data_IF_414327050920
#
_entry.id   IF_414327050920
#
_cell.length_a   1.000
_cell.length_b   1.000
_cell.length_c   1.000
_cell.angle_alpha   90.00
_cell.angle_beta   90.00
_cell.angle_gamma   90.00
#
_symmetry.space_group_name_H-M   'P 1'
#
loop_
_entity.id
_entity.type
_entity.pdbx_description
1 polymer ?
#
# COMPACT_ATOMS: atom_id res chain seq x y z
N UNK A 1 -11.86 -19.03 15.16
CA UNK A 1 -11.22 -19.08 13.75
C UNK A 1 -10.37 -17.91 13.39
N UNK A 2 -9.30 -17.93 13.63
CA UNK A 2 -8.73 -16.33 12.71
C UNK A 2 -8.89 -16.17 11.49
N UNK A 3 -9.46 -15.26 10.83
CA UNK A 3 -9.92 -14.35 9.75
C UNK A 3 -8.47 -14.02 9.74
N UNK A 4 -7.40 -14.58 9.67
CA UNK A 4 -6.17 -14.17 8.67
C UNK A 4 -6.53 -14.01 7.24
N UNK A 5 -7.41 -12.76 6.65
CA UNK A 5 -6.95 -12.50 5.36
C UNK A 5 -5.73 -12.53 4.97
N UNK A 6 -5.65 -13.11 3.53
CA UNK A 6 -4.50 -13.08 3.44
C UNK A 6 -4.16 -11.40 2.89
N UNK A 7 -2.85 -11.24 3.23
CA UNK A 7 -2.27 -9.77 3.02
C UNK A 7 -2.02 -9.77 1.47
N UNK A 8 -2.06 -7.87 1.11
CA UNK A 8 -2.39 -7.65 -0.11
C UNK A 8 -1.27 -8.29 -0.54
N UNK A 9 -1.30 -8.92 -2.29
CA UNK A 9 -0.53 -9.15 -2.70
C UNK A 9 -0.48 -8.65 -4.34
N UNK A 10 0.69 -8.35 -5.32
CA UNK A 10 1.12 -7.84 -6.38
C UNK A 10 -0.10 -7.72 -7.09
N UNK A 11 -0.77 -6.15 -7.10
CA UNK A 11 -2.26 -6.44 -8.12
C UNK A 11 -1.51 -7.38 -9.86
N UNK A 12 -2.69 -8.20 -10.90
CA UNK A 12 -2.40 -8.36 -12.05
C UNK A 12 -2.27 -7.31 -12.56
N UNK A 13 -1.81 -7.54 -14.03
CA UNK A 13 -1.85 -6.23 -15.09
C UNK A 13 -3.37 -6.06 -14.97
N UNK A 14 -3.49 -4.43 -15.23
CA UNK A 14 -5.46 -3.97 -15.19
C UNK A 14 -5.91 -4.09 -16.30
N UNK A 15 -5.24 -4.35 -17.53
CA UNK A 15 -5.46 -4.16 -18.78
C UNK A 15 -6.89 -4.99 -19.21
N UNK A 16 -6.83 -6.23 -18.69
CA UNK A 16 -8.06 -7.37 -18.85
C UNK A 16 -9.18 -6.54 -18.05
N UNK A 17 -9.80 -5.63 -16.82
CA UNK A 17 -10.34 -5.66 -16.23
C UNK A 17 -10.82 -4.13 -16.80
N UNK A 18 -9.79 -3.56 -17.24
CA UNK A 18 -10.24 -2.29 -17.99
C UNK A 18 -10.84 -2.44 -19.71
N UNK A 19 -10.70 -3.23 -19.86
CA UNK A 19 -11.04 -3.94 -21.45
C UNK A 19 -12.13 -4.32 -21.45
N UNK A 20 -13.15 -4.76 -20.15
CA UNK A 20 -14.35 -5.44 -20.09
C UNK A 20 -15.20 -4.33 -19.68
N UNK A 21 -14.68 -3.07 -18.34
CA UNK A 21 -15.27 -2.07 -17.94
C UNK A 21 -15.49 -0.93 -18.57
N UNK A 22 -14.55 -0.66 -19.62
CA UNK A 22 -14.56 0.84 -20.20
C UNK A 22 -15.50 1.11 -21.19
N UNK A 23 -16.46 1.96 -21.67
CA UNK A 23 -17.15 2.15 -23.18
C UNK A 23 -16.21 2.08 -24.37
N UNK A 24 -15.96 2.39 -25.23
CA UNK A 24 -15.34 2.16 -26.60
C UNK A 24 -14.27 3.27 -26.80
N UNK A 25 -15.29 4.14 -26.42
CA UNK A 25 -14.76 5.94 -26.56
C UNK A 25 -13.64 6.19 -25.18
N UNK A 26 -13.55 5.77 -23.82
CA UNK A 26 -12.39 5.64 -22.69
C UNK A 26 -11.54 4.37 -23.31
N UNK A 27 -11.82 3.19 -23.87
CA UNK A 27 -11.17 2.33 -24.01
C UNK A 27 -10.12 2.99 -25.21
N UNK A 28 -10.13 3.27 -26.30
CA UNK A 28 -9.92 4.25 -27.49
C UNK A 28 -8.68 5.18 -27.28
N UNK A 29 -9.31 6.28 -25.84
CA UNK A 29 -8.47 7.43 -25.40
C UNK A 29 -7.52 6.45 -24.35
N UNK A 30 -7.62 5.52 -24.09
CA UNK A 30 -6.52 5.18 -23.08
C UNK A 30 -4.96 4.13 -24.02
N UNK A 31 -5.86 3.41 -24.99
CA UNK A 31 -4.78 2.61 -26.31
C UNK A 31 -3.87 3.68 -26.78
N UNK A 32 -4.77 4.78 -27.11
CA UNK A 32 -4.07 5.96 -28.10
C UNK A 32 -2.87 6.81 -26.77
N UNK A 33 -3.41 7.11 -25.53
CA UNK A 33 -2.54 7.74 -24.33
C UNK A 33 -1.47 6.57 -24.26
N UNK A 34 -1.52 5.64 -23.56
CA UNK A 34 -0.43 4.65 -23.77
C UNK A 34 0.23 4.74 -24.90
N UNK A 35 0.06 4.31 -25.87
CA UNK A 35 0.97 4.61 -27.48
C UNK A 35 1.53 5.90 -27.62
N UNK A 36 1.02 7.49 -27.38
CA UNK A 36 1.73 8.70 -27.02
C UNK A 36 2.16 8.27 -26.25
N UNK A 37 2.52 7.72 -25.14
CA UNK A 37 3.53 7.94 -23.63
C UNK A 37 4.72 7.22 -24.32
N UNK A 38 4.13 5.76 -24.99
CA UNK A 38 5.36 5.05 -25.05
C UNK A 38 5.84 5.78 -26.09
N UNK A 39 5.62 6.65 -27.16
CA UNK A 39 6.30 6.98 -28.28
C UNK A 39 6.85 8.51 -27.65
N UNK A 40 6.76 9.35 -26.85
CA UNK A 40 6.76 10.64 -26.06
C UNK A 40 6.39 10.72 -24.77
N UNK A 41 7.79 10.24 -24.16
CA UNK A 41 7.50 9.74 -22.31
C UNK A 41 7.00 10.86 -21.47
N UNK A 42 7.31 12.18 -21.93
CA UNK A 42 6.94 13.43 -21.14
C UNK A 42 5.53 13.93 -21.54
N UNK A 43 4.67 13.09 -22.04
CA UNK A 43 3.55 13.45 -22.12
C UNK A 43 2.57 12.74 -21.21
N UNK A 44 2.89 11.87 -20.37
CA UNK A 44 2.56 10.93 -19.27
C UNK A 44 2.05 12.12 -18.11
N UNK A 45 2.67 12.97 -18.16
CA UNK A 45 2.39 14.12 -17.11
C UNK A 45 1.03 15.70 -17.49
N UNK A 46 0.68 14.95 -18.48
CA UNK A 46 -0.80 15.77 -18.98
C UNK A 46 -1.86 14.84 -19.30
N UNK A 47 -1.85 13.14 -19.46
CA UNK A 47 -2.19 12.29 -19.62
C UNK A 47 -2.76 11.58 -18.59
N UNK A 48 -1.75 11.94 -17.72
CA UNK A 48 -1.85 11.20 -16.17
C UNK A 48 -3.14 11.89 -15.22
N UNK A 49 -3.58 13.01 -15.08
CA UNK A 49 -4.33 13.62 -14.67
C UNK A 49 -5.88 13.62 -15.21
N UNK A 50 -5.60 13.44 -16.96
CA UNK A 50 -6.61 13.00 -17.40
C UNK A 50 -7.70 12.08 -17.32
N UNK A 51 -7.04 10.93 -16.68
CA UNK A 51 -7.25 9.72 -16.88
C UNK A 51 -8.93 9.73 -15.92
N UNK A 52 -9.10 10.30 -14.85
CA UNK A 52 -10.10 10.51 -14.45
C UNK A 52 -11.86 10.53 -15.14
N UNK A 53 -10.98 11.72 -15.67
CA UNK A 53 -12.17 12.61 -16.63
C UNK A 53 -12.30 11.86 -17.69
N UNK A 54 -11.54 10.71 -18.02
CA UNK A 54 -11.65 10.00 -19.37
C UNK A 54 -12.72 8.46 -19.65
N UNK A 55 -11.95 8.21 -18.31
CA UNK A 55 -11.99 6.59 -18.10
C UNK A 55 -13.29 5.97 -16.83
N UNK A 56 -13.55 7.50 -15.79
CA UNK A 56 -14.10 7.39 -14.98
C UNK A 56 -13.40 6.97 -13.83
N UNK A 57 -13.98 6.76 -12.30
CA UNK A 57 -13.56 6.18 -11.40
C UNK A 57 -14.04 5.78 -10.05
N UNK A 58 -15.25 4.59 -11.21
CA UNK A 58 -16.18 3.84 -10.49
C UNK A 58 -14.94 2.51 -9.89
N UNK A 59 -14.93 2.08 -8.74
CA UNK A 59 -14.73 0.52 -8.28
C UNK A 59 -14.30 -0.68 -9.22
N UNK A 60 -13.35 -1.00 -9.57
CA UNK A 60 -12.90 -1.92 -10.87
C UNK A 60 -12.31 -3.37 -10.37
N UNK A 61 -12.04 -3.50 -9.30
CA UNK A 61 -11.17 -4.50 -8.33
C UNK A 61 -11.79 -4.16 -6.96
N UNK A 62 -11.07 -4.77 -6.62
CA UNK A 62 -10.93 -4.51 -4.86
C UNK A 62 -9.44 -3.75 -4.30
N UNK A 63 -8.31 -3.84 -5.72
CA UNK A 63 -7.25 -2.92 -5.47
C UNK A 63 -7.54 -1.45 -6.73
N UNK A 64 -8.05 -1.79 -7.32
CA UNK A 64 -8.48 -0.36 -8.29
C UNK A 64 -9.46 -0.10 -8.29
N UNK A 65 -9.58 1.15 -8.36
CA UNK A 65 -10.89 2.22 -9.39
C UNK A 65 -10.47 2.52 -10.80
N UNK A 66 -11.44 2.73 -11.67
CA UNK A 66 -10.91 2.44 -13.38
C UNK A 66 -10.43 3.52 -13.26
N UNK A 67 -9.74 4.66 -12.72
CA UNK A 67 -8.88 5.66 -13.24
C UNK A 67 -7.65 5.67 -12.41
N UNK A 68 -7.65 5.22 -11.38
CA UNK A 68 -5.94 4.08 -10.92
C UNK A 68 -5.51 2.87 -11.34
N UNK A 69 -6.44 2.18 -12.38
CA UNK A 69 -5.96 1.19 -13.76
C UNK A 69 -5.28 1.80 -14.47
N UNK A 70 -6.53 2.95 -15.31
CA UNK A 70 -5.57 3.59 -16.42
C UNK A 70 -4.80 4.50 -16.39
N UNK A 71 -4.41 4.60 -15.64
CA UNK A 71 -3.06 5.63 -14.95
C UNK A 71 -2.01 4.40 -14.23
N UNK A 72 -2.06 3.26 -14.07
CA UNK A 72 -1.46 1.91 -13.71
C UNK A 72 -0.77 1.48 -15.05
N UNK A 73 -2.01 1.83 -16.61
CA UNK A 73 -1.79 1.65 -17.80
C UNK A 73 -1.12 2.58 -18.61
N UNK A 74 -1.04 3.92 -18.17
CA UNK A 74 0.22 4.74 -18.69
C UNK A 74 1.43 4.71 -18.18
N UNK A 75 1.80 4.32 -16.31
CA UNK A 75 2.89 4.24 -16.06
C UNK A 75 3.74 3.34 -16.62
N UNK A 76 3.10 2.03 -16.89
CA UNK A 76 3.40 0.66 -17.39
C UNK A 76 3.85 0.62 -18.78
N UNK A 77 3.28 1.49 -19.68
CA UNK A 77 3.62 2.07 -21.10
C UNK A 77 5.13 3.30 -21.14
N UNK A 78 5.44 3.55 -20.09
CA UNK A 78 6.98 4.50 -20.27
C UNK A 78 7.78 3.26 -20.59
N UNK A 79 8.54 3.92 -21.10
CA UNK A 79 9.30 2.90 -22.30
C UNK A 79 11.05 3.17 -21.35
N UNK A 80 10.98 3.56 -19.91
CA UNK A 80 11.62 4.42 -18.80
C UNK A 80 12.43 3.09 -18.56
N UNK A 81 13.24 3.25 -17.85
CA UNK A 81 13.93 2.07 -16.72
C UNK A 81 15.12 2.65 -15.92
N UNK A 82 15.32 2.19 -14.40
CA UNK A 82 15.70 2.28 -13.87
C UNK A 82 15.45 3.88 -13.13
N UNK A 83 16.93 5.01 -13.20
CA UNK A 83 16.54 5.68 -12.24
C UNK A 83 15.80 7.13 -13.33
N UNK A 84 15.35 6.96 -14.55
CA UNK A 84 14.76 8.08 -14.89
C UNK A 84 12.91 7.81 -15.18
N UNK A 85 13.12 6.60 -14.97
CA UNK A 85 11.70 5.69 -14.99
C UNK A 85 11.21 6.25 -12.99
N UNK A 86 12.23 6.15 -12.26
CA UNK A 86 11.85 6.43 -10.68
C UNK A 86 11.79 7.95 -10.45
N UNK A 87 12.91 8.45 -11.46
CA UNK A 87 12.51 9.90 -11.50
C UNK A 87 10.52 10.74 -11.95
N UNK A 88 10.41 10.07 -12.92
CA UNK A 88 9.23 10.76 -13.56
C UNK A 88 8.36 9.94 -12.34
N UNK A 89 8.11 8.91 -12.33
CA UNK A 89 6.69 8.43 -11.00
C UNK A 89 7.51 9.08 -9.88
N UNK A 90 8.22 9.56 -9.60
CA UNK A 90 8.62 10.02 -8.36
C UNK A 90 8.07 11.70 -8.41
N UNK A 91 8.42 12.23 -9.53
CA UNK A 91 7.93 13.70 -9.89
C UNK A 91 6.11 13.66 -10.23
N UNK A 92 5.90 12.40 -10.74
CA UNK A 92 4.14 12.28 -10.54
C UNK A 92 3.52 12.32 -9.34
N UNK A 93 4.07 11.68 -8.75
CA UNK A 93 3.72 11.30 -7.12
C UNK A 93 3.82 12.66 -6.51
N UNK A 94 4.76 13.40 -6.30
CA UNK A 94 5.35 14.39 -5.64
C UNK A 94 4.37 15.75 -6.06
N UNK A 95 3.75 16.06 -7.42
CA UNK A 95 2.66 16.61 -7.74
C UNK A 95 1.45 16.25 -8.25
N UNK A 96 1.55 14.87 -7.79
CA UNK A 96 -0.42 14.93 -8.26
C UNK A 96 -1.16 15.18 -6.88
N UNK A 97 -2.54 14.80 -7.00
CA UNK A 97 -3.66 15.07 -6.00
C UNK A 97 -3.58 13.17 -5.55
N UNK A 98 -4.39 13.25 -3.99
CA UNK A 98 -3.84 12.15 -3.31
C UNK A 98 -4.14 10.84 -4.35
N UNK A 99 -5.52 10.85 -5.29
CA UNK A 99 -6.16 9.40 -5.89
C UNK A 99 -5.18 9.33 -6.57
N UNK A 100 -3.88 10.39 -7.94
CA UNK A 100 -2.94 10.20 -8.41
C UNK A 100 -1.64 9.42 -7.81
N UNK A 101 -1.34 10.48 -6.63
CA UNK A 101 -0.50 9.31 -5.30
C UNK A 101 -0.76 7.85 -5.14
N UNK A 102 -1.68 8.20 -5.39
CA UNK A 102 -2.25 6.77 -4.79
C UNK A 102 -2.33 5.50 -5.56
N UNK A 103 -2.60 5.86 -7.08
CA UNK A 103 -2.34 5.16 -8.32
C UNK A 103 -1.11 5.08 -8.52
N UNK A 104 0.19 6.19 -8.30
CA UNK A 104 1.74 6.00 -8.54
C UNK A 104 2.16 4.57 -7.19
N UNK A 105 1.77 4.65 -6.05
CA UNK A 105 2.17 3.54 -4.99
C UNK A 105 1.32 2.20 -5.06
N UNK A 106 0.37 2.23 -5.94
CA UNK A 106 -0.27 0.97 -6.16
C UNK A 106 0.49 0.22 -7.61
N UNK A 107 0.48 1.22 -8.03
CA UNK A 107 1.37 0.67 -9.39
C UNK A 107 2.90 0.33 -9.14
N UNK A 108 3.31 0.75 -7.97
CA UNK A 108 4.92 0.13 -8.37
C UNK A 108 5.37 -1.28 -8.02
N UNK A 109 4.58 -2.21 -7.56
CA UNK A 109 4.95 -3.65 -8.05
C UNK A 109 4.84 -4.30 -9.68
N UNK A 110 3.96 -3.19 -10.52
CA UNK A 110 4.51 -3.80 -11.68
C UNK A 110 5.57 -2.47 -12.39
N UNK A 111 5.99 -2.23 -11.80
CA UNK A 111 7.43 -1.75 -12.56
C UNK A 111 8.74 -2.15 -12.09
N UNK A 112 9.67 -2.47 -13.28
CA UNK A 112 11.18 -2.53 -12.94
C UNK A 112 12.01 -1.32 -12.09
N UNK A 113 12.00 -1.25 -11.46
CA UNK A 113 12.09 -0.13 -10.06
C UNK A 113 13.27 -0.93 -8.99
N UNK A 114 13.29 -2.05 -8.85
CA UNK A 114 14.01 -2.60 -7.45
C UNK A 114 13.91 -1.98 -6.54
N UNK A 115 14.89 -0.94 -5.86
CA UNK A 115 14.85 0.01 -4.68
C UNK A 115 14.55 1.08 -5.04
N UNK A 116 14.72 1.28 -6.27
CA UNK A 116 15.11 3.24 -6.58
C UNK A 116 13.87 3.67 -6.16
N UNK A 117 12.39 2.73 -5.81
CA UNK A 117 10.93 4.11 -5.53
C UNK A 117 11.62 3.83 -3.72
N UNK A 118 11.98 3.28 -3.28
CA UNK A 118 12.30 3.28 -1.59
C UNK A 118 12.19 5.23 -1.34
N UNK A 119 13.15 5.76 -1.80
CA UNK A 119 12.60 7.01 -1.50
C UNK A 119 11.92 7.93 -1.20
N UNK A 120 10.31 7.31 -2.26
CA UNK A 120 9.10 7.81 -2.87
C UNK A 120 8.52 7.14 -1.54
N UNK A 121 8.32 5.96 -1.35
CA UNK A 121 7.45 4.96 -0.07
C UNK A 121 8.11 5.78 1.07
N UNK A 122 9.28 6.16 1.73
CA UNK A 122 9.76 6.30 2.68
C UNK A 122 8.94 8.30 2.73
N UNK A 123 9.13 9.06 1.85
CA UNK A 123 8.55 10.28 1.54
C UNK A 123 6.87 10.19 2.34
N UNK A 124 6.39 9.36 1.65
CA UNK A 124 4.49 8.95 1.71
C UNK A 124 4.54 8.65 3.07
N UNK A 125 4.73 7.83 3.92
CA UNK A 125 5.29 7.20 5.29
C UNK A 125 5.59 8.48 6.40
N UNK A 126 6.16 9.40 6.04
CA UNK A 126 6.27 10.28 6.64
C UNK A 126 5.08 11.63 7.03
N UNK A 127 4.37 11.15 5.90
CA UNK A 127 2.82 11.67 6.29
C UNK A 127 2.14 11.67 6.50
N UNK A 128 0.23 11.91 7.05
CA UNK A 128 -0.34 11.37 7.59
C UNK A 128 -1.77 10.68 6.82
N UNK A 129 -1.73 11.19 5.42
CA UNK A 129 -2.61 10.21 5.33
C UNK A 129 -2.84 9.61 4.67
N UNK A 130 -4.19 8.53 5.79
CA UNK A 130 -4.13 7.16 5.48
C UNK A 130 -4.43 6.40 4.66
N UNK A 131 -5.05 7.22 3.53
CA UNK A 131 -5.07 6.35 1.97
C UNK A 131 -4.01 6.15 1.03
N UNK A 132 -3.19 7.17 1.61
CA UNK A 132 -1.51 7.23 1.04
C UNK A 132 -1.00 5.91 1.74
N UNK A 133 -0.89 6.15 3.28
CA UNK A 133 0.01 5.40 3.97
C UNK A 133 -0.38 3.68 3.87
N UNK A 134 -1.67 3.22 3.42
CA UNK A 134 -2.35 2.38 3.26
C UNK A 134 -1.95 1.36 1.70
N UNK A 135 -1.80 2.50 0.95
CA UNK A 135 -1.13 2.55 -0.55
C UNK A 135 0.40 1.97 -0.73
N UNK A 136 1.02 2.76 0.61
CA UNK A 136 2.28 2.61 0.38
C UNK A 136 2.89 1.31 0.98
N UNK A 137 2.33 1.17 2.05
CA UNK A 137 2.44 -0.49 2.83
C UNK A 137 1.85 -1.60 1.95
N UNK A 138 1.69 -1.66 0.67
CA UNK A 138 1.88 -2.38 -0.57
C UNK A 138 2.77 -3.52 -0.64
N UNK A 139 2.61 -4.18 -1.68
CA UNK A 139 3.56 -5.24 -2.29
C UNK A 139 5.11 -4.50 -2.02
N UNK A 140 4.85 -3.56 -2.92
CA UNK A 140 6.44 -2.87 -3.34
C UNK A 140 7.35 -2.70 -1.57
N UNK A 141 6.93 -2.56 -0.66
CA UNK A 141 7.05 -2.04 0.49
C UNK A 141 7.29 -3.23 1.08
N UNK A 142 6.70 -4.13 1.21
CA UNK A 142 6.64 -5.50 1.48
C UNK A 142 8.05 -5.85 1.19
N UNK A 143 8.23 -6.01 -0.12
CA UNK A 143 9.74 -6.54 -0.76
C UNK A 143 10.67 -5.65 -0.12
N UNK A 144 10.57 -4.47 -0.18
CA UNK A 144 11.89 -3.58 -0.40
C UNK A 144 12.36 -2.66 1.10
N UNK A 145 11.10 -2.56 2.04
CA UNK A 145 11.61 -2.24 2.97
C UNK A 145 12.18 -3.25 3.86
N UNK A 146 13.28 -2.31 4.79
CA UNK A 146 13.95 -3.01 5.76
C UNK A 146 13.34 -3.17 6.75
N UNK A 147 13.33 -4.42 7.49
CA UNK A 147 12.68 -4.60 8.22
C UNK A 147 12.44 -3.97 9.44
N UNK A 148 13.51 -3.16 9.91
CA UNK A 148 13.31 -2.19 10.79
C UNK A 148 12.07 -0.92 10.71
N UNK A 149 12.87 -0.36 9.27
CA UNK A 149 12.05 0.17 8.83
C UNK A 149 10.25 -0.27 8.51
N UNK A 150 10.17 -1.14 7.97
CA UNK A 150 8.64 -2.28 7.95
C UNK A 150 8.24 -2.48 9.26
N UNK A 151 8.50 -2.49 10.53
CA UNK A 151 7.95 -2.35 11.75
C UNK A 151 7.81 -1.41 12.04
N UNK A 152 7.94 -0.51 12.24
CA UNK A 152 7.92 0.96 12.48
C UNK A 152 6.82 1.82 11.51
N UNK A 153 6.62 1.04 10.30
CA UNK A 153 5.18 1.59 9.54
C UNK A 153 4.32 1.31 9.86
N UNK A 154 4.43 -0.32 9.89
CA UNK A 154 3.18 -1.41 10.82
C UNK A 154 2.58 -0.57 11.85
N UNK A 155 3.58 -0.46 12.36
CA UNK A 155 3.20 0.23 14.18
C UNK A 155 2.27 1.76 13.60
N UNK A 156 3.02 2.79 12.72
CA UNK A 156 2.22 3.79 12.46
C UNK A 156 0.78 3.52 12.12
N UNK A 157 0.61 2.04 11.03
CA UNK A 157 -0.80 2.17 10.53
C UNK A 157 -1.64 2.12 11.91
N UNK A 158 -1.04 1.50 12.94
CA UNK A 158 -2.08 0.78 14.59
C UNK A 158 -2.40 2.30 14.83
N UNK A 159 -1.05 3.13 15.18
CA UNK A 159 -1.33 4.17 15.59
C UNK A 159 -2.82 5.14 14.30
N UNK A 160 -2.91 5.13 13.87
CA UNK A 160 -3.63 5.62 12.59
C UNK A 160 -4.78 5.43 12.41
N UNK A 161 -4.60 4.11 13.00
CA UNK A 161 -6.85 3.18 12.60
C UNK A 161 -6.47 2.50 11.41
N UNK A 162 -5.41 2.25 10.53
CA UNK A 162 -5.12 1.77 9.24
C UNK A 162 -5.39 -0.24 9.76
N UNK A 163 -6.35 -0.67 8.76
CA UNK A 163 -6.58 -1.80 9.16
C UNK A 163 -5.17 -2.63 8.57
N UNK A 164 -4.62 -3.80 9.52
CA UNK A 164 -3.52 -4.28 9.50
C UNK A 164 -3.83 -5.31 8.37
N UNK A 165 -5.16 -5.75 8.02
CA UNK A 165 -5.00 -6.82 6.94
C UNK A 165 -4.92 -6.01 5.59
N UNK A 166 -5.06 -4.39 5.49
CA UNK A 166 -4.62 -4.24 4.56
C UNK A 166 -2.74 -3.78 4.49
N UNK A 167 -1.97 -4.33 4.93
CA UNK A 167 -0.75 -4.31 4.61
C UNK A 167 -0.36 -5.32 4.24
N UNK A 168 0.61 -4.92 3.46
CA UNK A 168 1.50 -6.40 2.34
C UNK A 168 2.33 -7.00 3.04
N UNK A 169 2.35 -8.54 3.02
CA UNK A 169 3.36 -9.30 3.79
C UNK A 169 3.48 -9.38 5.13
N UNK A 170 2.80 -8.90 5.62
CA UNK A 170 2.55 -8.70 7.31
C UNK A 170 2.73 -9.97 8.00
N UNK A 171 1.81 -11.34 6.99
CA UNK A 171 1.77 -12.59 7.88
C UNK A 171 3.22 -13.13 7.52
N UNK A 172 4.03 -12.94 6.30
CA UNK A 172 5.70 -13.60 6.45
C UNK A 172 6.47 -12.73 7.21
N UNK A 173 5.98 -10.99 7.43
CA UNK A 173 7.31 -10.37 7.98
C UNK A 173 7.17 -10.13 9.44
N UNK A 174 6.18 -10.68 10.23
CA UNK A 174 5.49 -10.44 11.36
C UNK A 174 6.78 -11.81 12.18
N UNK A 175 7.27 -11.22 13.43
CA UNK A 175 8.34 -11.07 14.04
C UNK A 175 8.42 -10.89 15.64
N UNK A 176 9.26 -11.14 16.39
CA UNK A 176 9.03 -11.28 18.01
C UNK A 176 9.35 -9.79 18.20
N UNK A 177 10.40 -9.19 17.33
CA UNK A 177 10.33 -7.49 17.49
C UNK A 177 9.13 -6.70 16.98
N UNK A 178 8.26 -7.21 16.43
CA UNK A 178 7.10 -6.38 15.76
C UNK A 178 6.17 -6.47 16.69
N UNK A 179 6.11 -7.94 17.39
CA UNK A 179 5.21 -8.47 18.80
C UNK A 179 5.45 -7.71 19.57
N UNK A 180 6.70 -7.60 20.17
CA UNK A 180 7.27 -6.96 21.06
C UNK A 180 6.23 -5.22 21.12
N UNK A 181 6.61 -5.05 19.97
CA UNK A 181 6.53 -3.10 19.88
C UNK A 181 5.03 -3.04 20.19
N UNK A 182 4.31 -4.32 19.04
CA UNK A 182 2.85 -4.01 19.67
C UNK A 182 2.04 -4.43 20.60
N UNK A 183 2.73 -5.56 21.92
CA UNK A 183 2.70 -5.28 22.86
C UNK A 183 2.38 -4.17 23.82
N UNK A 184 3.96 -3.26 23.48
CA UNK A 184 3.98 -2.38 24.41
C UNK A 184 3.01 -1.44 23.94
N UNK A 185 2.37 -1.43 22.64
CA UNK A 185 1.42 -0.17 21.93
C UNK A 185 0.12 -0.71 22.72
N UNK A 186 -0.24 -2.38 23.40
CA UNK A 186 -1.15 -2.24 23.86
C UNK A 186 -1.64 -1.86 25.44
N UNK A 187 -0.49 -2.70 25.46
CA UNK A 187 0.01 -1.79 27.23
C UNK A 187 -0.08 -0.14 27.64
N UNK A 188 0.29 0.60 26.47
CA UNK A 188 -0.17 2.01 26.31
C UNK A 188 -1.71 2.53 26.78
N UNK A 189 -2.38 1.38 25.43
CA UNK A 189 -3.70 1.38 25.52
C UNK A 189 -4.34 1.56 26.54
N UNK A 190 -4.34 0.56 27.44
CA UNK A 190 -5.02 -0.09 28.12
C UNK A 190 -4.75 0.41 29.89
N UNK A 191 -3.07 0.95 29.79
CA UNK A 191 -3.12 1.81 30.97
C UNK A 191 -3.65 3.32 30.54
N UNK A 192 -4.17 3.42 29.74
CA UNK A 192 -4.54 5.05 29.39
C UNK A 192 -6.04 5.20 29.24
N UNK A 193 -6.59 3.42 29.97
CA UNK A 193 -8.35 3.04 29.64
C UNK A 193 -8.61 3.31 28.19
N UNK A 194 -8.15 3.09 27.36
CA UNK A 194 -8.41 2.58 25.37
C UNK A 194 -7.78 1.33 25.34
N UNK A 195 -9.37 1.39 24.46
CA UNK A 195 -9.33 0.12 23.74
C UNK A 195 -8.29 -0.10 22.73
N UNK A 196 -8.01 -1.98 23.01
CA UNK A 196 -7.10 -2.20 22.04
C UNK A 196 -7.45 -3.18 20.46
N UNK A 197 -6.30 -2.26 19.58
CA UNK A 197 -7.28 -3.04 17.94
C UNK A 197 -7.34 -4.02 18.20
N UNK A 198 -8.27 -5.07 17.41
CA UNK A 198 -8.46 -6.78 17.75
C UNK A 198 -7.66 -7.33 16.45
N UNK A 199 -6.93 -6.40 15.80
CA UNK A 199 -6.17 -7.13 14.64
C UNK A 199 -4.94 -7.48 15.08
N UNK A 200 -3.90 -6.51 16.16
CA UNK A 200 -2.74 -6.51 16.52
C UNK A 200 -2.60 -8.00 17.33
N UNK A 201 -3.52 -8.60 17.99
CA UNK A 201 -4.23 -9.90 18.82
C UNK A 201 -3.00 -10.76 18.38
N UNK A 202 -3.46 -11.49 17.01
CA UNK A 202 -3.17 -12.51 16.10
C UNK A 202 -1.26 -12.42 16.39
N UNK A 203 -0.64 -11.10 15.68
CA UNK A 203 0.41 -11.02 15.67
C UNK A 203 0.86 -11.00 17.32
N UNK A 204 0.80 -10.13 18.63
CA UNK A 204 1.21 -10.67 19.95
C UNK A 204 1.00 -12.06 20.33
N UNK A 205 0.21 -12.70 19.74
CA UNK A 205 0.16 -14.41 20.47
C UNK A 205 0.94 -15.17 19.66
N UNK A 206 1.36 -15.04 18.55
CA UNK A 206 1.99 -15.63 17.59
C UNK A 206 3.39 -15.35 18.08
N UNK A 207 4.08 -14.61 18.91
CA UNK A 207 5.25 -15.01 20.04
C UNK A 207 5.31 -13.99 20.99
N UNK A 208 4.71 -14.99 22.25
CA UNK A 208 4.42 -15.19 23.49
C UNK A 208 5.68 -14.84 24.20
N UNK A 209 6.82 -15.57 24.10
CA UNK A 209 7.51 -14.87 24.60
C UNK A 209 8.77 -13.63 24.00
N UNK A 210 8.25 -12.80 23.37
CA UNK A 210 8.34 -11.28 22.60
C UNK A 210 8.00 -10.43 24.09
N UNK A 211 6.78 -10.83 24.91
CA UNK A 211 6.17 -10.16 25.87
C UNK A 211 6.99 -9.68 27.33
N UNK A 212 7.38 -8.65 27.62
CA UNK A 212 8.01 -8.68 29.07
C UNK A 212 7.00 -8.96 29.92
N UNK A 213 7.14 -9.94 31.32
CA UNK A 213 6.83 -10.36 31.59
C UNK A 213 6.20 -9.02 32.97
N UNK A 214 6.68 -8.20 33.00
CA UNK A 214 5.96 -6.89 33.98
C UNK A 214 4.61 -6.59 32.89
N UNK A 215 4.54 -6.67 32.08
CA UNK A 215 3.05 -6.12 30.95
C UNK A 215 2.27 -7.37 30.47
N UNK A 216 2.75 -8.63 30.54
CA UNK A 216 2.14 -9.83 30.53
C UNK A 216 0.86 -9.82 31.23
N UNK A 217 0.16 -9.79 32.36
CA UNK A 217 -0.80 -9.50 33.19
C UNK A 217 -1.63 -8.55 32.81
N UNK A 218 -1.52 -7.43 31.99
CA UNK A 218 -2.33 -6.69 31.73
C UNK A 218 -2.79 -7.06 30.46
N UNK A 219 -2.06 -7.73 29.59
CA UNK A 219 -2.42 -7.93 28.37
C UNK A 219 -3.11 -9.83 28.50
N UNK A 220 -3.51 -10.19 29.10
CA UNK A 220 -4.28 -11.44 29.65
C UNK A 220 -5.20 -11.54 28.61
N UNK A 221 -6.00 -10.77 28.30
CA UNK A 221 -7.42 -10.34 27.58
C UNK A 221 -7.07 -10.40 26.25
N UNK A 222 -5.96 -9.46 25.50
CA UNK A 222 -5.01 -9.70 24.45
C UNK A 222 -4.55 -10.95 24.16
N UNK A 223 -4.15 -11.98 25.04
CA UNK A 223 -3.84 -13.19 24.71
C UNK A 223 -4.93 -14.33 24.50
N UNK A 224 -6.11 -14.28 25.27
CA UNK A 224 -6.70 -15.11 25.51
C UNK A 224 -7.62 -15.71 23.85
N UNK A 225 -7.44 -16.64 23.64
CA UNK A 225 -8.60 -17.31 22.27
C UNK A 225 -9.99 -16.94 22.44
N UNK A 226 -10.52 -15.90 21.45
CA UNK A 226 -11.81 -16.19 21.41
C UNK A 226 -12.47 -17.46 20.55
N UNK A 227 -12.92 -18.27 21.16
CA UNK A 227 -13.40 -19.41 21.03
C UNK A 227 -14.35 -19.08 19.78
#
# INVERSE_FOLDING_TARGET
MAVTSASPSAPPDPRPALNAALDPTARAWLDESAAEVAAEPSTVRRLFPAARRRCGHDRLTEHWSVDEAARAVLLTALPLRGRALADEVARLHRHGDPAEQRAVLRTLPLLDLGDLALPLVRETLRGNDTTLIEAALGPYAAAHLPDAEYRQAVLKCVFCEIPLDRVAGLDTRADRELARMLADFAHERIVAGRDVPRDIRPLVRAFPDAIAAEIEPALTDVLKEEG
#
